data_IF_727123296153
#
_entry.id   IF_727123296153
#
_cell.length_a   1.000
_cell.length_b   1.000
_cell.length_c   1.000
_cell.angle_alpha   90.00
_cell.angle_beta   90.00
_cell.angle_gamma   90.00
#
_symmetry.space_group_name_H-M   'P 1'
#
loop_
_entity.id
_entity.type
_entity.pdbx_description
1 polymer ?
#
# COMPACT_ATOMS: atom_id res chain seq x y z
N UNK A 1 -36.87 32.84 77.51
CA UNK A 1 -35.72 33.57 76.77
C UNK A 1 -34.47 32.03 75.55
N UNK A 2 -35.34 31.93 74.97
CA UNK A 2 -34.81 30.91 73.91
C UNK A 2 -33.72 31.29 72.70
N UNK A 3 -32.50 30.60 72.91
CA UNK A 3 -31.64 31.12 71.82
C UNK A 3 -31.31 29.84 71.15
N UNK A 4 -31.61 30.03 69.84
CA UNK A 4 -31.64 29.49 68.24
C UNK A 4 -30.53 28.78 67.50
N UNK A 5 -30.01 27.73 68.01
CA UNK A 5 -28.92 27.39 67.51
C UNK A 5 -29.25 27.22 65.57
N UNK A 6 -28.24 27.75 64.76
CA UNK A 6 -28.05 27.03 63.50
C UNK A 6 -26.87 26.19 63.14
N UNK A 7 -27.86 25.21 62.39
CA UNK A 7 -26.50 24.24 61.82
C UNK A 7 -25.81 25.06 60.85
N UNK A 8 -25.02 24.69 60.54
CA UNK A 8 -23.85 24.94 59.22
C UNK A 8 -23.78 24.29 58.77
N UNK A 9 -24.48 24.17 57.89
CA UNK A 9 -24.41 23.00 56.75
C UNK A 9 -22.90 23.20 55.78
N UNK A 10 -22.40 22.02 55.85
CA UNK A 10 -20.73 22.44 55.07
C UNK A 10 -20.75 21.47 53.91
N UNK A 11 -20.59 22.43 52.55
CA UNK A 11 -21.09 21.70 51.14
C UNK A 11 -19.24 20.96 50.95
N UNK A 12 -18.91 20.17 50.99
CA UNK A 12 -17.87 19.47 50.55
C UNK A 12 -17.80 19.31 48.87
N UNK A 13 -17.42 20.26 48.15
CA UNK A 13 -17.25 20.44 46.86
C UNK A 13 -16.32 19.06 46.47
N UNK A 14 -17.09 18.03 45.93
CA UNK A 14 -16.40 16.78 45.39
C UNK A 14 -15.87 17.12 43.63
N UNK A 15 -14.19 17.75 43.70
CA UNK A 15 -13.66 18.17 42.24
C UNK A 15 -13.45 16.88 41.71
N UNK A 16 -14.35 16.42 40.86
CA UNK A 16 -14.12 15.00 40.28
C UNK A 16 -12.97 15.50 38.82
N UNK A 17 -12.45 14.70 38.87
CA UNK A 17 -11.10 14.98 37.93
C UNK A 17 -11.32 13.94 37.07
N UNK A 18 -11.70 14.61 36.08
CA UNK A 18 -11.76 13.92 34.67
C UNK A 18 -10.70 13.51 34.20
N UNK A 19 -10.17 12.33 33.97
CA UNK A 19 -8.29 12.31 32.78
C UNK A 19 -9.12 12.31 31.71
N UNK A 20 -9.00 12.61 30.75
CA UNK A 20 -9.21 12.69 29.01
C UNK A 20 -8.04 11.77 29.06
N UNK A 21 -8.40 10.48 28.67
CA UNK A 21 -7.44 9.90 28.19
C UNK A 21 -7.36 10.20 26.61
N UNK A 22 -5.78 10.84 26.76
CA UNK A 22 -5.37 11.47 25.21
C UNK A 22 -5.46 10.27 24.03
N UNK A 23 -6.19 9.68 23.22
CA UNK A 23 -5.86 8.68 22.28
C UNK A 23 -5.47 9.13 21.28
N UNK A 24 -3.93 8.89 21.70
CA UNK A 24 -2.84 9.35 20.61
C UNK A 24 -3.06 8.81 18.95
N UNK A 25 -3.65 9.33 18.35
CA UNK A 25 -3.42 8.96 17.06
C UNK A 25 -2.37 8.02 16.84
N UNK A 26 -2.75 7.10 16.11
CA UNK A 26 -1.41 5.62 15.48
C UNK A 26 -1.84 6.18 14.45
N UNK A 27 -0.37 6.46 14.09
CA UNK A 27 0.00 7.03 13.17
C UNK A 27 0.62 5.67 12.30
N UNK A 28 -0.64 5.84 11.16
CA UNK A 28 -0.64 5.10 9.97
C UNK A 28 0.78 4.74 8.99
N UNK A 29 1.40 6.04 9.28
CA UNK A 29 3.14 5.73 8.51
C UNK A 29 3.85 4.81 9.51
N UNK A 30 3.72 4.63 10.16
CA UNK A 30 4.75 3.52 11.01
C UNK A 30 4.82 2.17 10.35
N UNK A 31 3.33 1.77 10.74
CA UNK A 31 2.81 0.25 9.76
C UNK A 31 2.79 0.28 8.04
N UNK A 32 2.87 1.09 7.74
CA UNK A 32 3.25 1.62 6.10
C UNK A 32 4.08 1.57 5.75
N UNK A 33 5.85 1.58 6.84
CA UNK A 33 6.85 1.59 6.30
C UNK A 33 7.72 0.62 6.71
N UNK A 34 6.79 -0.12 7.77
CA UNK A 34 7.18 -2.20 7.83
C UNK A 34 6.63 -2.68 6.53
N UNK A 35 5.54 -2.59 5.84
CA UNK A 35 5.23 -3.03 4.90
C UNK A 35 6.46 -2.70 3.73
N UNK A 36 6.84 -1.56 3.30
CA UNK A 36 7.90 -0.94 2.50
C UNK A 36 9.19 -1.71 2.78
N UNK A 37 9.59 -1.71 4.10
CA UNK A 37 10.93 -2.25 3.94
C UNK A 37 10.74 -4.08 3.98
N UNK A 38 9.38 -4.54 4.14
CA UNK A 38 9.78 -6.27 3.97
C UNK A 38 9.77 -5.81 2.29
N UNK A 39 9.18 -5.02 1.53
CA UNK A 39 9.28 -4.84 0.33
C UNK A 39 11.08 -4.69 -0.58
N UNK A 40 11.83 -4.08 0.58
CA UNK A 40 13.19 -3.83 0.15
C UNK A 40 13.71 -5.37 0.10
N UNK A 41 14.50 -4.99 -0.76
CA UNK A 41 15.73 -6.65 -1.40
C UNK A 41 15.38 -7.06 -2.43
N UNK A 42 15.96 -8.26 -2.88
CA UNK A 42 16.18 -8.67 -4.37
C UNK A 42 14.99 -9.64 -4.33
N UNK A 43 14.34 -9.88 -5.45
CA UNK A 43 12.77 -10.22 -5.76
C UNK A 43 12.86 -11.04 -7.19
N UNK A 44 12.84 -12.19 -7.12
CA UNK A 44 13.10 -13.43 -8.46
C UNK A 44 11.57 -13.78 -8.50
N UNK A 45 10.64 -13.99 -9.39
CA UNK A 45 10.14 -15.11 -9.80
C UNK A 45 8.66 -15.20 -10.97
N UNK A 46 8.48 -16.22 -11.12
CA UNK A 46 7.57 -16.36 -12.41
C UNK A 46 6.11 -15.50 -11.87
N UNK A 47 6.00 -14.72 -13.71
CA UNK A 47 4.70 -14.31 -13.56
C UNK A 47 4.03 -14.97 -14.89
N UNK A 48 2.89 -14.67 -15.02
CA UNK A 48 1.65 -15.35 -16.07
C UNK A 48 0.87 -13.98 -16.71
N UNK A 49 0.49 -13.96 -18.08
CA UNK A 49 -0.53 -13.05 -17.92
C UNK A 49 -1.47 -14.23 -18.57
N UNK A 50 -2.65 -13.63 -17.53
CA UNK A 50 -4.00 -14.75 -17.23
C UNK A 50 -5.28 -14.56 -18.24
N UNK A 51 -5.48 -13.23 -18.67
CA UNK A 51 -6.24 -12.76 -19.75
C UNK A 51 -5.67 -12.05 -20.58
N UNK A 52 -6.81 -11.86 -21.85
CA UNK A 52 -6.66 -10.93 -22.97
C UNK A 52 -5.87 -11.26 -23.99
N UNK A 53 -5.16 -11.01 -25.03
CA UNK A 53 -4.71 -11.24 -26.36
C UNK A 53 -3.43 -12.29 -26.17
N UNK A 54 -2.47 -11.72 -24.86
CA UNK A 54 -1.68 -12.72 -24.50
C UNK A 54 -1.55 -13.40 -23.80
N UNK A 55 -2.57 -13.71 -23.28
CA UNK A 55 -3.29 -15.13 -22.17
C UNK A 55 -1.96 -16.50 -22.81
N UNK A 56 -1.71 -16.66 -21.09
CA UNK A 56 -0.60 -17.95 -20.88
C UNK A 56 0.89 -17.69 -21.12
N UNK A 57 1.29 -16.41 -21.31
CA UNK A 57 2.53 -16.32 -21.72
C UNK A 57 3.22 -16.16 -20.58
N UNK A 58 4.16 -16.53 -20.02
CA UNK A 58 4.87 -16.89 -18.83
C UNK A 58 6.13 -16.22 -18.95
N UNK A 59 6.36 -15.52 -17.94
CA UNK A 59 7.49 -14.75 -17.63
C UNK A 59 8.23 -14.89 -16.00
N UNK A 60 9.42 -14.51 -16.21
CA UNK A 60 10.21 -13.84 -14.87
C UNK A 60 10.84 -13.10 -14.83
N UNK A 61 10.74 -12.18 -13.58
CA UNK A 61 10.87 -10.94 -13.02
C UNK A 61 12.51 -10.74 -12.24
N UNK A 62 13.20 -10.26 -12.11
CA UNK A 62 13.93 -10.30 -10.96
C UNK A 62 14.49 -8.55 -11.39
N UNK A 63 13.96 -8.09 -9.82
CA UNK A 63 13.38 -6.74 -9.23
C UNK A 63 14.31 -6.21 -7.85
N UNK A 64 14.75 -5.37 -7.77
CA UNK A 64 15.48 -4.83 -6.75
C UNK A 64 14.95 -3.94 -5.72
N UNK A 65 13.97 -4.40 -5.27
CA UNK A 65 13.22 -3.13 -3.88
C UNK A 65 14.03 -2.33 -3.03
N UNK A 66 14.03 -0.86 -3.34
CA UNK A 66 14.76 0.01 -2.41
C UNK A 66 13.42 0.82 -1.55
N UNK A 67 13.69 0.96 -0.04
CA UNK A 67 12.43 1.64 0.14
C UNK A 67 13.07 2.85 0.65
N UNK A 68 12.15 4.14 0.94
CA UNK A 68 12.20 4.96 1.12
C UNK A 68 12.63 5.53 2.68
N UNK A 69 13.76 5.90 3.11
CA UNK A 69 14.18 5.93 4.48
C UNK A 69 13.76 6.92 5.19
N UNK A 70 13.02 8.04 5.04
CA UNK A 70 12.12 9.22 5.40
C UNK A 70 10.86 9.06 5.03
N UNK A 71 10.21 8.72 4.27
CA UNK A 71 8.78 8.30 3.77
C UNK A 71 8.27 6.65 3.66
N UNK A 72 7.08 7.23 3.73
CA UNK A 72 6.65 5.44 3.47
C UNK A 72 6.43 5.40 1.76
N UNK A 73 7.12 4.23 1.28
CA UNK A 73 7.37 4.68 -0.56
C UNK A 73 8.26 3.24 -0.69
N UNK A 74 7.98 3.22 -1.87
CA UNK A 74 9.12 2.54 -2.47
C UNK A 74 9.77 2.68 -4.26
N UNK A 75 10.57 2.21 -4.57
CA UNK A 75 11.25 1.94 -5.64
C UNK A 75 11.70 0.63 -6.05
N UNK A 76 10.94 -0.02 -7.35
CA UNK A 76 11.25 -1.37 -7.57
C UNK A 76 12.49 -1.00 -8.77
N UNK A 77 13.29 -1.75 -9.28
CA UNK A 77 13.89 -1.58 -10.51
C UNK A 77 14.11 -2.95 -11.15
N UNK A 78 14.56 -3.07 -12.03
CA UNK A 78 14.71 -4.42 -12.68
C UNK A 78 14.35 -4.43 -13.76
N UNK A 79 14.33 -6.45 -14.39
CA UNK A 79 13.46 -6.07 -15.61
C UNK A 79 12.43 -7.62 -15.02
N UNK A 80 11.71 -7.73 -16.45
CA UNK A 80 11.13 -9.25 -16.84
C UNK A 80 11.45 -9.29 -18.23
N UNK A 81 11.28 -11.12 -18.33
CA UNK A 81 12.03 -11.54 -19.73
C UNK A 81 10.59 -13.02 -19.91
N UNK A 82 10.90 -12.58 -20.82
CA UNK A 82 10.13 -13.83 -21.82
C UNK A 82 10.69 -14.13 -22.74
N UNK A 83 10.98 -15.52 -22.98
CA UNK A 83 11.87 -16.11 -23.87
C UNK A 83 13.43 -15.97 -23.60
N UNK A 84 13.80 -15.25 -24.62
CA UNK A 84 14.95 -14.22 -24.62
C UNK A 84 14.82 -12.85 -24.52
N UNK A 85 13.51 -12.40 -24.92
CA UNK A 85 13.39 -11.01 -24.69
C UNK A 85 13.55 -10.79 -23.28
N UNK A 86 14.17 -9.73 -23.08
CA UNK A 86 14.56 -8.39 -21.66
C UNK A 86 13.50 -7.40 -22.03
N UNK A 87 12.54 -6.92 -21.14
CA UNK A 87 11.88 -5.77 -20.57
C UNK A 87 12.12 -4.73 -19.37
N UNK A 88 12.82 -4.24 -19.22
CA UNK A 88 13.20 -3.22 -18.34
C UNK A 88 11.81 -2.93 -17.57
N UNK A 89 11.69 -2.76 -16.05
CA UNK A 89 10.49 -2.40 -15.38
C UNK A 89 11.01 -1.99 -14.29
N UNK A 90 10.44 -0.61 -13.43
CA UNK A 90 10.36 -0.03 -12.67
C UNK A 90 9.00 0.47 -12.34
N UNK A 91 8.83 0.62 -10.88
CA UNK A 91 7.84 1.10 -10.08
C UNK A 91 8.20 2.06 -8.79
N UNK A 92 7.84 3.14 -8.82
CA UNK A 92 8.08 4.30 -8.10
C UNK A 92 6.38 4.44 -7.28
N UNK A 93 6.94 4.26 -5.99
CA UNK A 93 5.37 4.03 -5.00
C UNK A 93 5.50 5.51 -3.50
N UNK A 94 5.03 6.43 -3.71
CA UNK A 94 5.28 7.44 -2.45
C UNK A 94 3.95 7.60 -1.94
N UNK A 95 4.11 7.64 -0.44
CA UNK A 95 2.85 8.34 0.28
C UNK A 95 2.72 10.12 -0.30
N UNK A 96 1.93 10.26 -0.45
CA UNK A 96 0.90 11.13 -0.74
C UNK A 96 -0.18 11.85 0.20
N UNK A 97 0.14 12.36 0.60
CA UNK A 97 -1.05 12.55 2.08
C UNK A 97 -1.28 11.16 2.65
N UNK A 98 -2.68 11.24 2.88
CA UNK A 98 -3.33 9.51 3.28
C UNK A 98 -3.62 8.73 2.16
N UNK A 99 -2.65 8.54 0.94
CA UNK A 99 -2.85 8.15 -0.17
C UNK A 99 -1.27 7.39 -0.74
N UNK A 100 -1.32 6.86 -1.21
CA UNK A 100 -0.25 6.57 -2.69
C UNK A 100 -0.31 7.36 -3.79
N UNK A 101 1.32 7.72 -4.66
CA UNK A 101 0.84 7.99 -5.90
C UNK A 101 2.28 7.09 -6.15
N UNK A 102 2.68 7.50 -7.76
CA UNK A 102 3.98 6.80 -8.60
C UNK A 102 3.37 6.80 -9.60
N UNK A 103 4.56 6.00 -10.36
CA UNK A 103 4.79 5.09 -11.47
C UNK A 103 4.64 3.77 -12.00
N UNK A 104 4.18 3.11 -12.78
CA UNK A 104 4.49 1.52 -12.52
C UNK A 104 5.46 1.80 -14.40
N UNK A 105 6.56 1.42 -14.73
CA UNK A 105 6.87 1.78 -16.06
C UNK A 105 6.90 0.38 -17.28
N UNK A 106 6.48 -0.21 -17.28
CA UNK A 106 6.60 -1.63 -17.62
C UNK A 106 7.08 -2.02 -19.21
N UNK A 107 7.78 -0.70 -19.24
CA UNK A 107 9.05 -0.42 -20.97
C UNK A 107 7.63 -0.06 -21.94
N UNK A 108 6.86 0.18 -21.80
CA UNK A 108 6.14 0.75 -22.83
C UNK A 108 6.37 2.45 -22.82
N UNK A 109 6.76 2.85 -24.14
CA UNK A 109 7.69 3.60 -24.23
C UNK A 109 6.50 5.04 -24.01
N UNK A 110 7.54 6.00 -22.95
CA UNK A 110 6.75 6.91 -22.64
C UNK A 110 5.38 6.83 -22.17
N UNK A 111 5.18 5.77 -21.77
CA UNK A 111 3.56 6.46 -21.06
C UNK A 111 3.46 4.94 -19.90
N UNK A 112 4.25 4.97 -18.66
CA UNK A 112 3.86 3.94 -17.84
C UNK A 112 2.74 4.09 -17.30
N UNK A 113 2.28 2.95 -16.38
CA UNK A 113 0.52 3.17 -15.70
C UNK A 113 1.03 3.88 -14.20
N UNK A 114 -0.18 4.98 -14.45
CA UNK A 114 -0.17 5.61 -13.52
C UNK A 114 -0.64 5.53 -12.43
N UNK A 115 -0.04 5.36 -10.87
CA UNK A 115 -0.30 4.95 -9.70
C UNK A 115 -1.14 6.59 -9.05
N UNK A 116 -2.45 6.38 -8.99
CA UNK A 116 -3.27 7.34 -8.75
C UNK A 116 -3.77 7.50 -6.70
N UNK A 117 -4.21 6.48 -6.71
CA UNK A 117 -4.27 6.33 -5.40
C UNK A 117 -3.82 5.21 -4.74
N UNK A 118 -4.20 4.32 -3.37
CA UNK A 118 -3.49 3.56 -2.62
C UNK A 118 -3.78 3.25 -1.31
N UNK A 119 -3.43 2.29 -0.80
CA UNK A 119 -3.68 1.80 0.96
C UNK A 119 -2.79 0.74 1.15
N UNK A 120 -1.96 0.89 1.92
CA UNK A 120 -1.31 -0.50 2.53
C UNK A 120 -2.38 -1.00 3.73
N UNK A 121 -2.32 -2.16 4.22
CA UNK A 121 -3.12 -2.55 4.95
C UNK A 121 -2.61 -4.32 5.85
N UNK A 122 -1.24 -3.70 6.59
CA UNK A 122 -0.39 -5.09 7.26
C UNK A 122 0.26 -5.57 6.09
N UNK A 123 0.35 -6.37 5.60
CA UNK A 123 0.95 -7.22 4.91
C UNK A 123 0.74 -7.10 3.07
N UNK A 124 -0.58 -6.06 3.09
CA UNK A 124 -0.92 -6.26 1.63
C UNK A 124 -0.96 -4.42 1.04
N UNK A 125 -0.86 -4.16 0.28
CA UNK A 125 -0.99 -2.64 -0.82
C UNK A 125 -2.12 -2.78 -2.12
N UNK A 126 -2.81 -2.39 -1.68
CA UNK A 126 -3.63 -2.22 -2.72
C UNK A 126 -3.53 -0.80 -3.30
N UNK A 127 -3.12 -0.55 -4.70
CA UNK A 127 -2.86 0.81 -5.37
C UNK A 127 -3.94 0.80 -6.88
N UNK A 128 -4.71 1.83 -6.58
CA UNK A 128 -5.62 2.14 -8.18
C UNK A 128 -4.14 2.36 -9.24
N UNK A 129 -4.44 2.06 -10.47
CA UNK A 129 -3.85 2.18 -11.90
C UNK A 129 -4.42 2.55 -12.92
N UNK A 130 -3.99 3.39 -13.20
CA UNK A 130 -4.16 4.16 -14.75
C UNK A 130 -3.18 4.29 -15.65
N UNK A 131 -3.87 4.28 -17.16
CA UNK A 131 -3.24 4.25 -18.49
C UNK A 131 -4.34 4.72 -19.58
N UNK A 132 -4.40 5.87 -19.89
CA UNK A 132 -5.23 6.58 -21.28
C UNK A 132 -6.38 5.98 -20.62
N UNK A 133 -7.53 5.82 -21.03
CA UNK A 133 -8.32 4.72 -20.64
C UNK A 133 -8.71 3.80 -20.13
N UNK A 134 -7.63 2.99 -19.58
CA UNK A 134 -7.97 1.61 -18.87
C UNK A 134 -7.40 2.43 -17.35
N UNK A 135 -8.30 1.17 -16.72
CA UNK A 135 -8.10 1.51 -15.10
C UNK A 135 -8.25 0.28 -14.26
N UNK A 136 -7.42 0.52 -13.28
CA UNK A 136 -7.50 -1.17 -12.69
C UNK A 136 -7.04 -0.46 -11.61
N UNK A 137 -6.18 -2.19 -11.30
CA UNK A 137 -5.50 -1.93 -9.83
C UNK A 137 -4.58 -3.02 -9.89
N UNK A 138 -3.83 -2.80 -8.59
CA UNK A 138 -2.46 -3.37 -8.20
C UNK A 138 -2.46 -4.18 -7.26
N UNK A 139 -2.49 -5.56 -6.83
CA UNK A 139 -2.15 -5.89 -5.23
C UNK A 139 -1.12 -6.67 -5.05
N UNK A 140 -0.03 -6.56 -4.07
CA UNK A 140 0.61 -6.95 -3.70
C UNK A 140 0.93 -7.41 -2.56
N UNK A 141 1.12 -8.12 -2.29
CA UNK A 141 0.75 -9.28 -0.63
C UNK A 141 2.21 -10.03 -0.20
N UNK A 142 2.56 -9.86 0.63
CA UNK A 142 4.22 -10.29 1.80
C UNK A 142 3.34 -11.55 1.97
N UNK A 143 4.01 -12.42 2.19
CA UNK A 143 3.89 -13.83 2.39
C UNK A 143 4.82 -14.52 3.56
N UNK A 144 5.22 -14.13 5.09
CA UNK A 144 6.32 -13.92 5.44
C UNK A 144 7.56 -13.08 5.19
N UNK A 145 8.90 -13.56 4.88
CA UNK A 145 9.51 -12.70 4.98
C UNK A 145 10.43 -12.60 2.72
N UNK A 146 9.81 -13.87 2.37
CA UNK A 146 10.68 -14.36 1.57
C UNK A 146 9.36 -14.43 0.34
N UNK A 147 8.84 -14.40 0.31
CA UNK A 147 7.00 -14.53 -0.70
C UNK A 147 6.45 -13.38 -0.76
N UNK A 148 6.26 -12.64 -1.66
CA UNK A 148 5.52 -11.49 -2.35
C UNK A 148 4.61 -12.27 -3.68
N UNK A 149 3.42 -12.13 -3.62
CA UNK A 149 2.57 -12.25 -5.01
C UNK A 149 1.88 -11.00 -5.07
N UNK A 150 1.80 -10.31 -6.49
CA UNK A 150 1.65 -9.07 -7.60
C UNK A 150 0.19 -9.51 -8.00
N UNK A 151 -0.88 -9.24 -8.15
CA UNK A 151 -1.88 -9.07 -9.38
C UNK A 151 -1.99 -7.62 -9.73
N UNK A 152 -2.28 -8.00 -11.10
CA UNK A 152 -2.70 -6.87 -12.15
C UNK A 152 -3.89 -7.20 -12.43
N UNK A 153 -4.78 -6.30 -12.34
CA UNK A 153 -6.72 -6.15 -12.63
C UNK A 153 -6.96 -4.94 -12.99
N UNK A 154 -7.62 -5.28 -14.70
CA UNK A 154 -8.19 -3.91 -15.47
C UNK A 154 -9.34 -4.37 -15.40
N UNK A 155 -9.78 -2.92 -15.17
CA UNK A 155 -11.82 -2.81 -15.35
C UNK A 155 -12.02 -3.15 -16.85
N UNK A 156 -12.82 -3.86 -16.20
CA UNK A 156 -13.47 -4.30 -18.00
C UNK A 156 -15.02 -4.51 -17.71
N UNK A 157 -15.96 -3.06 -18.28
CA UNK A 157 -16.64 -2.81 -17.87
C UNK A 157 -16.99 -2.39 -15.95
N UNK A 158 -17.78 -3.11 -15.96
CA UNK A 158 -17.81 -2.94 -14.25
C UNK A 158 -17.37 -4.11 -13.59
N UNK A 159 -15.99 -5.18 -14.45
CA UNK A 159 -15.67 -5.87 -13.23
C UNK A 159 -14.33 -5.58 -12.98
N UNK A 160 -13.38 -5.93 -12.19
CA UNK A 160 -11.77 -6.23 -12.46
C UNK A 160 -11.57 -7.62 -12.55
N UNK A 161 -11.08 -7.51 -13.82
CA UNK A 161 -10.59 -8.86 -14.35
C UNK A 161 -9.16 -9.05 -14.35
N UNK A 162 -8.39 -10.07 -13.30
CA UNK A 162 -6.96 -10.63 -13.48
C UNK A 162 -6.40 -10.60 -14.78
N UNK A 163 -5.13 -9.55 -15.11
CA UNK A 163 -4.42 -9.68 -16.31
C UNK A 163 -2.91 -10.48 -16.16
N UNK A 164 -2.43 -9.77 -15.04
CA UNK A 164 -0.84 -10.38 -14.30
C UNK A 164 -1.23 -11.07 -12.97
N UNK A 165 -0.51 -12.26 -13.15
CA UNK A 165 -0.51 -12.92 -11.94
C UNK A 165 1.13 -13.01 -11.40
N UNK A 166 2.07 -12.64 -10.69
CA UNK A 166 3.30 -12.88 -10.30
C UNK A 166 3.62 -13.52 -8.87
N UNK A 167 4.48 -14.40 -8.58
CA UNK A 167 5.20 -15.12 -7.17
C UNK A 167 6.52 -14.99 -6.83
#
# INVERSE_FOLDING_TARGET
MFSLLKPTVLWLAALGVATLAAVAPVEAGSRDKTFFRGVAGEWKGPGEIVAGKYKGTKFTCKLTGTAEETASGITLDGYCRVGMFKQPMKAVIKAAGRTYKGQFLDGAAGKGLDIVSGNVSGQKMVVSITRAKLNGAMIARLQGENTMTVTISVKVEDQMVPVIGMS
#
